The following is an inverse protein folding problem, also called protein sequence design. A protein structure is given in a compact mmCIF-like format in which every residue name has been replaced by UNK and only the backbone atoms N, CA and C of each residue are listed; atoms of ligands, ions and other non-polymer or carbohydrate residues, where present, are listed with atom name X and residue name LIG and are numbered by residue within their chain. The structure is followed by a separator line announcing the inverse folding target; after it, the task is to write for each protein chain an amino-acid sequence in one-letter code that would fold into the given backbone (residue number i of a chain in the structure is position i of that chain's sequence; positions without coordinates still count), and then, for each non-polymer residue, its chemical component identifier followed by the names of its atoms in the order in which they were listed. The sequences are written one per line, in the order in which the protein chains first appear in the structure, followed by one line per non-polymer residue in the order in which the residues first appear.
data_IF_270824337086
#
_entry.id   IF_270824337086
#
_cell.length_a   1.000
_cell.length_b   1.000
_cell.length_c   1.000
_cell.angle_alpha   90.00
_cell.angle_beta   90.00
_cell.angle_gamma   90.00
#
_symmetry.space_group_name_H-M   'P 1'
#
loop_
_entity.id
_entity.type
_entity.pdbx_description
1 polymer ?
#
# COMPACT_ATOMS: atom_id res chain seq x y z
N UNK A 1 14.75 6.01 25.30
CA UNK A 1 15.22 5.80 23.68
C UNK A 1 13.95 6.08 23.40
N UNK A 2 13.87 6.77 22.01
CA UNK A 2 12.19 6.38 20.94
C UNK A 2 12.38 4.96 20.47
N UNK A 3 11.74 4.32 20.62
CA UNK A 3 11.42 2.76 20.11
C UNK A 3 11.43 2.77 18.36
N UNK A 4 11.68 1.99 17.82
CA UNK A 4 11.49 2.28 16.50
C UNK A 4 10.74 0.70 16.67
N UNK A 5 9.68 1.56 15.25
CA UNK A 5 8.80 0.56 15.18
C UNK A 5 9.07 -0.15 13.92
N UNK A 6 8.80 -1.40 13.83
CA UNK A 6 9.46 -2.18 12.37
C UNK A 6 8.49 -2.27 11.36
N UNK A 7 7.91 -1.91 10.06
CA UNK A 7 7.36 -2.67 9.46
C UNK A 7 7.45 -3.64 8.34
N UNK A 8 6.46 -4.21 8.31
CA UNK A 8 6.58 -5.52 7.11
C UNK A 8 7.75 -4.59 5.54
N UNK A 9 8.21 -5.68 5.07
CA UNK A 9 9.34 -5.45 4.09
C UNK A 9 8.56 -5.64 2.86
N UNK A 10 9.34 -5.80 1.59
CA UNK A 10 8.54 -6.17 0.23
C UNK A 10 7.74 -7.10 0.25
N UNK A 11 6.44 -7.42 1.07
CA UNK A 11 5.36 -7.97 1.13
C UNK A 11 4.91 -9.20 -0.61
N UNK A 12 4.56 -7.79 -1.16
CA UNK A 12 4.46 -8.28 -2.53
C UNK A 12 6.07 -9.03 -3.37
N UNK A 13 6.39 -8.86 -3.11
CA UNK A 13 7.62 -9.91 -3.91
C UNK A 13 8.22 -10.55 -3.35
N UNK A 14 8.11 -10.93 -1.81
CA UNK A 14 8.22 -12.29 -0.93
C UNK A 14 7.36 -12.72 -1.40
N UNK A 15 6.14 -12.60 -1.35
CA UNK A 15 4.68 -13.42 -2.19
C UNK A 15 5.08 -14.32 -2.85
N UNK A 16 5.08 -13.39 -3.90
CA UNK A 16 5.55 -13.40 -5.69
C UNK A 16 6.75 -14.58 -5.59
N UNK A 17 7.80 -14.40 -5.01
CA UNK A 17 9.07 -15.51 -4.55
C UNK A 17 8.72 -16.84 -4.11
N UNK A 18 7.91 -16.79 -3.52
CA UNK A 18 7.12 -18.46 -3.06
C UNK A 18 5.73 -18.64 -3.74
N UNK A 19 5.59 -17.71 -4.95
CA UNK A 19 4.17 -19.11 -5.29
C UNK A 19 5.01 -19.74 -6.07
N UNK A 20 3.78 -20.23 -6.45
CA UNK A 20 4.30 -21.63 -7.56
C UNK A 20 3.17 -21.28 -8.84
N UNK A 21 3.88 -21.03 -10.06
CA UNK A 21 3.39 -21.23 -11.50
C UNK A 21 1.88 -20.02 -11.16
N UNK A 22 1.98 -18.93 -10.43
CA UNK A 22 1.27 -17.56 -10.80
C UNK A 22 1.35 -16.17 -11.37
N UNK A 23 0.97 -16.29 -12.85
CA UNK A 23 1.38 -14.85 -13.74
C UNK A 23 -0.05 -14.50 -14.00
N UNK A 24 0.18 -13.21 -13.21
CA UNK A 24 -1.30 -12.32 -13.58
C UNK A 24 -0.46 -10.66 -13.18
N UNK A 25 -1.28 -9.91 -14.25
CA UNK A 25 -1.19 -8.12 -13.95
C UNK A 25 -1.13 -8.04 -12.25
N UNK A 26 -1.96 -8.91 -11.74
CA UNK A 26 -2.69 -8.62 -9.98
C UNK A 26 -1.57 -8.84 -9.22
N UNK A 27 -0.60 -9.63 -9.71
CA UNK A 27 0.87 -9.99 -8.82
C UNK A 27 0.49 -10.89 -7.46
N UNK A 28 0.58 -9.96 -6.78
CA UNK A 28 0.84 -10.63 -5.35
C UNK A 28 -1.04 -11.03 -4.54
N UNK A 29 -1.53 -10.60 -5.29
CA UNK A 29 -2.90 -10.10 -4.89
C UNK A 29 -3.65 -11.71 -5.67
N UNK A 30 -3.32 -11.89 -6.92
CA UNK A 30 -3.67 -13.18 -7.90
C UNK A 30 -2.88 -14.64 -7.12
N UNK A 31 -1.95 -14.33 -6.44
CA UNK A 31 -1.03 -15.08 -5.63
C UNK A 31 -2.48 -15.25 -4.27
N UNK A 32 -2.74 -14.63 -3.49
CA UNK A 32 -3.94 -14.22 -2.42
C UNK A 32 -5.11 -15.09 -3.04
N UNK A 33 -5.14 -14.60 -3.92
CA UNK A 33 -6.53 -15.64 -4.77
C UNK A 33 -6.76 -16.90 -4.50
N UNK A 34 -5.30 -17.45 -5.70
CA UNK A 34 -5.03 -18.59 -5.89
C UNK A 34 -4.05 -19.68 -4.16
N UNK A 35 -3.08 -19.15 -3.98
CA UNK A 35 -2.41 -20.02 -2.84
C UNK A 35 -2.54 -19.02 -1.43
N UNK A 36 -3.96 -18.75 -0.57
CA UNK A 36 -4.10 -17.68 0.65
C UNK A 36 -2.55 -18.04 1.77
N UNK A 37 -2.73 -19.50 1.84
CA UNK A 37 -1.68 -19.95 2.70
C UNK A 37 -0.40 -19.15 2.35
N UNK A 38 0.12 -18.97 1.26
CA UNK A 38 1.40 -18.43 0.76
C UNK A 38 1.57 -17.05 1.66
N UNK A 39 0.48 -16.42 1.16
CA UNK A 39 0.20 -15.41 1.72
C UNK A 39 0.43 -14.77 3.39
N UNK A 40 -0.28 -15.63 3.62
CA UNK A 40 -0.96 -16.35 5.40
C UNK A 40 0.68 -16.14 6.33
N UNK A 41 1.71 -17.21 5.61
CA UNK A 41 2.77 -17.68 5.88
C UNK A 41 4.03 -16.61 5.90
N UNK A 42 4.20 -15.78 4.89
CA UNK A 42 4.74 -14.51 4.05
C UNK A 42 4.40 -13.58 5.67
N UNK A 43 3.40 -12.92 6.01
CA UNK A 43 3.03 -12.67 7.15
C UNK A 43 3.48 -13.15 8.12
N UNK A 44 3.19 -14.20 8.78
CA UNK A 44 3.87 -14.90 9.78
C UNK A 44 5.53 -14.60 9.81
N UNK A 45 6.51 -14.89 8.62
CA UNK A 45 7.20 -14.79 9.04
C UNK A 45 7.47 -13.25 9.07
N UNK A 46 7.53 -12.72 8.31
CA UNK A 46 7.38 -10.79 8.99
C UNK A 46 7.07 -10.52 10.66
N UNK A 47 6.09 -11.31 11.26
CA UNK A 47 5.50 -11.21 12.49
C UNK A 47 6.93 -11.53 12.82
N UNK A 48 7.72 -13.09 12.98
CA UNK A 48 8.23 -13.29 14.03
C UNK A 48 9.75 -12.81 13.37
N UNK A 49 10.10 -11.99 12.07
CA UNK A 49 11.35 -11.00 12.51
C UNK A 49 10.68 -9.61 12.94
N UNK A 50 9.95 -9.61 13.55
CA UNK A 50 9.97 -8.73 14.85
C UNK A 50 9.23 -7.54 14.11
N UNK A 51 8.55 -7.53 12.95
CA UNK A 51 7.45 -6.58 12.33
C UNK A 51 6.22 -6.24 13.99
N UNK A 52 5.61 -5.24 13.21
CA UNK A 52 5.00 -5.17 14.23
C UNK A 52 3.42 -3.77 13.55
N UNK A 53 3.86 -3.52 12.50
CA UNK A 53 2.48 -2.91 11.73
C UNK A 53 2.83 -4.16 9.73
N UNK A 54 1.37 -4.42 9.96
CA UNK A 54 1.58 -4.83 8.86
C UNK A 54 0.40 -5.03 7.81
N UNK A 55 0.93 -4.84 6.56
CA UNK A 55 0.34 -4.24 5.44
C UNK A 55 -0.65 -5.17 4.66
N UNK A 56 -1.43 -4.94 4.56
CA UNK A 56 -2.53 -6.04 3.68
C UNK A 56 -2.27 -6.11 2.49
N UNK A 57 -2.13 -7.32 1.72
CA UNK A 57 -1.97 -7.40 0.62
C UNK A 57 -3.25 -6.87 -0.56
N UNK A 58 -3.20 -5.77 -0.98
CA UNK A 58 -4.21 -5.17 -1.82
C UNK A 58 -3.79 -3.62 -2.86
N UNK A 59 -2.24 -4.27 -2.73
CA UNK A 59 -1.49 -3.03 -3.85
C UNK A 59 -1.80 -3.43 -5.05
N UNK A 60 -2.31 -4.62 -5.12
CA UNK A 60 -2.59 -4.03 -6.51
C UNK A 60 -4.35 -3.94 -7.09
N UNK A 61 -4.87 -4.71 -5.79
CA UNK A 61 -6.65 -4.29 -5.69
C UNK A 61 -7.29 -2.98 -5.72
N UNK A 62 -6.86 -2.11 -6.82
CA UNK A 62 -7.49 -0.69 -6.35
C UNK A 62 -8.79 -1.15 -7.82
N UNK A 63 -9.64 -0.38 -7.66
CA UNK A 63 -11.25 -0.37 -8.55
C UNK A 63 -10.36 -0.06 -9.79
N UNK A 64 -9.57 0.59 -10.90
CA UNK A 64 -8.66 0.92 -11.72
C UNK A 64 -8.31 -0.74 -12.48
N UNK A 65 -7.61 -1.20 -11.57
CA UNK A 65 -6.75 -2.15 -12.03
C UNK A 65 -7.58 -3.39 -12.21
N UNK A 66 -8.08 -3.50 -10.55
CA UNK A 66 -9.60 -4.98 -11.23
C UNK A 66 -10.43 -4.68 -12.05
N UNK A 67 -10.96 -3.81 -12.46
CA UNK A 67 -11.77 -3.47 -13.97
C UNK A 67 -11.41 -3.92 -14.80
N UNK A 68 -9.45 -3.83 -14.98
CA UNK A 68 -9.11 -4.16 -16.43
C UNK A 68 -8.37 -5.68 -16.23
N UNK A 69 -9.09 -6.49 -15.43
CA UNK A 69 -8.45 -7.81 -15.34
C UNK A 69 -10.17 -8.71 -15.33
N UNK A 70 -10.94 -7.47 -15.25
CA UNK A 70 -12.45 -8.36 -15.42
C UNK A 70 -13.25 -8.84 -13.60
N UNK A 71 -12.14 -8.27 -12.79
CA UNK A 71 -12.70 -8.52 -11.35
C UNK A 71 -13.19 -7.33 -10.39
N UNK A 72 -13.75 -6.44 -11.34
CA UNK A 72 -14.61 -4.95 -10.26
C UNK A 72 -15.43 -5.67 -9.34
N UNK A 73 -16.22 -6.54 -9.32
CA UNK A 73 -17.27 -6.63 -8.86
C UNK A 73 -16.46 -7.70 -7.61
N UNK A 74 -15.76 -8.21 -7.62
CA UNK A 74 -15.03 -9.15 -6.59
C UNK A 74 -14.66 -8.43 -5.74
N UNK A 75 -14.27 -6.66 -5.87
CA UNK A 75 -13.30 -6.19 -4.85
C UNK A 75 -13.56 -6.01 -3.77
N UNK A 76 -14.49 -6.35 -3.15
CA UNK A 76 -15.03 -6.08 -2.28
C UNK A 76 -14.39 -8.11 -1.39
N UNK A 77 -14.83 -9.06 -2.15
CA UNK A 77 -14.04 -10.17 -1.53
C UNK A 77 -13.05 -10.46 -1.66
N UNK A 78 -11.60 -9.49 -2.32
CA UNK A 78 -10.64 -9.60 -2.51
C UNK A 78 -10.20 -8.78 -1.04
N UNK A 79 -10.73 -7.69 -1.13
CA UNK A 79 -10.19 -6.87 0.26
C UNK A 79 -10.48 -7.46 1.65
N UNK A 80 -11.45 -8.21 1.43
CA UNK A 80 -11.86 -9.20 2.77
C UNK A 80 -10.88 -10.02 2.73
N UNK A 81 -10.73 -10.99 1.81
CA UNK A 81 -9.55 -11.70 1.64
C UNK A 81 -8.21 -11.26 2.33
N UNK A 82 -7.62 -10.03 2.35
CA UNK A 82 -6.50 -9.50 2.53
C UNK A 82 -6.57 -9.62 4.21
N UNK A 83 -8.01 -9.09 4.60
CA UNK A 83 -7.75 -9.28 6.32
C UNK A 83 -7.60 -10.97 6.52
N UNK A 84 -8.49 -11.49 5.86
CA UNK A 84 -8.54 -13.12 6.69
C UNK A 84 -7.14 -13.55 6.71
N UNK A 85 -6.17 -13.68 5.37
CA UNK A 85 -5.48 -14.11 5.04
C UNK A 85 -3.68 -13.52 6.57
N UNK A 86 -4.07 -12.36 6.58
CA UNK A 86 -2.95 -11.28 7.74
C UNK A 86 -3.45 -12.29 9.57
N UNK A 87 -5.19 -11.71 9.17
CA UNK A 87 -5.58 -12.14 10.75
C UNK A 87 -5.00 -13.59 11.47
N UNK A 88 -5.26 -14.19 10.25
CA UNK A 88 -4.65 -15.80 10.27
C UNK A 88 -3.37 -16.00 10.72
N UNK A 89 -2.30 -15.12 9.76
CA UNK A 89 -0.79 -15.20 10.75
C UNK A 89 -0.61 -14.02 11.87
N UNK A 90 -1.79 -13.72 12.14
CA UNK A 90 -1.72 -13.09 13.51
C UNK A 90 -2.02 -14.47 14.82
N UNK A 91 -3.44 -14.46 14.63
CA UNK A 91 -3.63 -15.91 15.40
C UNK A 91 -2.51 -17.17 15.25
N UNK A 92 -1.71 -17.56 13.99
CA UNK A 92 -0.82 -18.43 14.28
C UNK A 92 0.61 -17.93 15.42
N UNK A 93 1.02 -16.37 14.97
CA UNK A 93 2.37 -16.06 16.00
C UNK A 93 1.23 -15.36 17.42
N UNK A 94 0.52 -15.20 17.20
CA UNK A 94 0.38 -14.52 19.02
C UNK A 94 0.46 -13.36 19.04
N UNK A 95 1.00 -12.45 18.08
CA UNK A 95 1.53 -11.30 18.30
C UNK A 95 0.45 -10.26 18.27
N UNK A 96 1.01 -9.34 18.87
CA UNK A 96 0.30 -7.73 18.92
C UNK A 96 1.09 -7.22 18.05
N UNK A 97 -0.06 -6.24 16.42
CA UNK A 97 0.30 -6.28 16.09
C UNK A 97 -0.53 -5.19 15.19
N UNK A 98 -0.60 -4.08 14.62
CA UNK A 98 -1.30 -3.08 14.08
C UNK A 98 -1.26 -3.34 12.64
N UNK A 99 -2.64 -3.36 11.87
CA UNK A 99 -3.02 -3.63 10.72
C UNK A 99 -3.15 -2.48 9.95
N UNK A 100 -2.27 -2.45 9.10
CA UNK A 100 -1.81 -0.95 7.83
C UNK A 100 -3.13 -1.44 6.95
N UNK A 101 -3.87 -0.57 6.60
CA UNK A 101 -4.25 -0.18 5.08
C UNK A 101 -3.87 -0.16 3.89
N UNK A 102 -3.40 -0.50 2.67
CA UNK A 102 -2.44 -0.03 1.53
C UNK A 102 -3.71 0.82 0.37
N UNK A 103 -3.28 1.90 0.29
CA UNK A 103 -3.43 3.20 -0.29
C UNK A 103 -2.24 3.25 -1.72
N UNK A 104 -2.14 2.09 -2.31
CA UNK A 104 -1.21 2.31 -3.71
C UNK A 104 -1.78 3.51 -4.92
N UNK A 105 -0.47 3.38 -5.77
CA UNK A 105 -0.93 4.89 -7.06
C UNK A 105 -2.55 3.46 -7.61
N UNK A 106 -3.39 4.04 -7.86
CA UNK A 106 -4.38 3.71 -8.30
C UNK A 106 -4.36 2.65 -9.72
N UNK A 107 -3.75 3.41 -10.91
CA UNK A 107 -3.63 3.03 -12.05
C UNK A 107 -2.34 2.41 -12.77
N UNK A 108 -1.35 2.30 -11.60
CA UNK A 108 -0.47 1.46 -12.27
C UNK A 108 0.98 2.18 -11.21
N UNK A 109 1.78 1.44 -10.44
CA UNK A 109 3.28 1.97 -10.30
C UNK A 109 4.41 2.63 -11.49
N UNK A 110 4.94 3.62 -11.03
CA UNK A 110 5.68 4.25 -11.85
C UNK A 110 5.10 4.92 -13.04
N UNK A 111 4.28 5.83 -12.62
CA UNK A 111 3.76 6.77 -13.94
C UNK A 111 3.70 8.05 -13.36
N UNK A 112 4.08 9.11 -14.06
CA UNK A 112 4.43 10.73 -13.87
C UNK A 112 3.55 11.12 -13.47
N UNK A 113 1.84 10.80 -14.25
CA UNK A 113 0.96 11.71 -13.94
C UNK A 113 -0.13 10.91 -13.98
N UNK A 114 -1.28 10.86 -13.73
CA UNK A 114 -2.30 10.09 -13.71
C UNK A 114 -2.99 11.26 -14.89
N UNK A 115 -3.87 10.68 -15.54
CA UNK A 115 -4.59 11.41 -16.69
C UNK A 115 -6.09 11.50 -16.06
N UNK A 116 -6.12 12.06 -15.08
CA UNK A 116 -7.37 12.35 -14.30
C UNK A 116 -7.60 13.19 -13.06
N UNK A 117 -8.70 13.60 -13.12
CA UNK A 117 -8.94 14.68 -11.86
C UNK A 117 -8.75 14.26 -10.48
N UNK A 118 -8.32 15.61 -9.69
CA UNK A 118 -8.00 14.75 -7.99
C UNK A 118 -9.34 14.30 -7.19
N UNK A 119 -10.72 15.05 -7.72
CA UNK A 119 -11.75 14.33 -7.57
C UNK A 119 -11.95 12.83 -8.00
N UNK A 120 -11.85 12.68 -9.05
CA UNK A 120 -11.79 11.34 -9.77
C UNK A 120 -11.14 10.24 -8.44
N UNK A 121 -9.46 11.05 -8.54
CA UNK A 121 -8.84 9.98 -8.08
C UNK A 121 -8.79 9.72 -5.86
N UNK A 122 -9.55 10.72 -5.58
CA UNK A 122 -9.87 11.18 -4.41
C UNK A 122 -11.47 9.88 -3.98
N UNK A 123 -12.03 10.01 -4.92
CA UNK A 123 -13.38 9.07 -5.35
C UNK A 123 -13.25 8.08 -4.89
N UNK A 124 -12.01 7.26 -5.76
CA UNK A 124 -11.49 5.66 -5.82
C UNK A 124 -10.78 5.43 -4.90
N UNK A 125 -9.61 6.51 -4.27
CA UNK A 125 -8.84 6.25 -2.54
C UNK A 125 -10.30 6.30 -1.60
N UNK A 126 -11.15 7.06 -2.02
CA UNK A 126 -12.62 7.01 -0.91
C UNK A 126 -12.76 5.35 -0.69
N UNK A 127 -13.45 4.65 -1.92
CA UNK A 127 -13.37 3.26 -1.80
C UNK A 127 -12.36 1.81 -1.31
N UNK A 128 -11.43 2.47 -1.21
CA UNK A 128 -9.75 1.90 -0.92
C UNK A 128 -9.99 1.61 1.12
N UNK A 129 -9.95 3.14 1.05
CA UNK A 129 -10.47 3.79 2.46
C UNK A 129 -11.67 2.89 3.20
N UNK A 130 -12.76 2.80 2.33
CA UNK A 130 -14.14 1.67 3.10
C UNK A 130 -14.01 0.97 3.30
N UNK A 131 -13.18 0.03 2.13
CA UNK A 131 -13.27 -1.41 2.39
C UNK A 131 -11.86 -1.93 2.98
N UNK A 132 -11.29 -0.77 3.56
CA UNK A 132 -9.83 -1.23 4.65
C UNK A 132 -10.47 -0.44 5.91
N UNK A 133 -11.40 -0.56 6.28
CA UNK A 133 -11.83 0.21 7.57
C UNK A 133 -11.96 -0.50 8.71
N UNK A 134 -11.63 -1.90 9.07
CA UNK A 134 -10.60 -2.96 9.76
C UNK A 134 -8.96 -2.27 9.96
N UNK A 135 -8.98 -1.48 9.11
CA UNK A 135 -7.22 -1.19 9.36
C UNK A 135 -7.21 -0.34 10.62
N UNK A 136 -6.04 -0.19 11.16
CA UNK A 136 -5.53 0.09 12.41
C UNK A 136 -5.06 2.30 11.65
N UNK A 137 -3.85 1.85 10.75
CA UNK A 137 -3.53 3.02 10.20
C UNK A 137 -3.79 2.78 8.76
N UNK A 138 -3.32 3.73 7.83
CA UNK A 138 -3.33 3.83 6.08
C UNK A 138 -1.66 3.97 5.89
N UNK A 139 -1.35 2.96 5.12
CA UNK A 139 0.23 3.40 4.49
C UNK A 139 0.02 3.62 2.93
N UNK A 140 0.00 5.25 2.78
CA UNK A 140 0.02 5.53 1.32
C UNK A 140 1.24 5.29 0.25
N UNK A 141 1.54 4.57 -0.35
CA UNK A 141 3.05 3.86 -0.77
C UNK A 141 3.14 4.27 -2.44
N UNK A 142 4.21 4.64 -2.53
CA UNK A 142 4.81 4.60 -3.78
C UNK A 142 4.39 5.69 -4.49
N UNK A 143 4.14 7.16 -3.97
CA UNK A 143 3.71 7.65 -4.80
C UNK A 143 5.20 8.07 -5.34
N UNK A 144 4.70 8.68 -7.27
CA UNK A 144 5.13 9.23 -8.19
C UNK A 144 4.95 10.57 -8.35
N UNK A 145 3.79 10.94 -8.04
CA UNK A 145 3.15 12.93 -7.99
C UNK A 145 3.03 13.07 -6.96
N UNK A 146 2.77 14.45 -6.96
CA UNK A 146 1.70 15.02 -5.66
C UNK A 146 0.61 14.87 -5.79
N UNK A 147 -0.35 14.81 -7.20
CA UNK A 147 -1.68 15.24 -7.35
C UNK A 147 -2.06 13.93 -6.67
N UNK A 148 -1.80 12.46 -7.08
CA UNK A 148 -2.70 11.17 -6.48
C UNK A 148 -2.30 10.83 -4.62
N UNK A 149 -1.10 11.45 -4.48
CA UNK A 149 -0.30 11.77 -3.02
C UNK A 149 -1.89 12.38 -2.64
N UNK A 150 -2.05 13.85 -2.83
CA UNK A 150 -3.04 14.51 -2.33
C UNK A 150 -4.05 14.03 -2.08
N UNK A 151 -4.60 12.98 -3.41
CA UNK A 151 -6.20 12.42 -3.59
C UNK A 151 -6.16 11.73 -1.91
N UNK A 152 -4.83 10.70 -2.15
CA UNK A 152 -4.94 9.42 -1.05
C UNK A 152 -5.18 9.88 0.38
N UNK A 153 -3.81 11.11 0.72
CA UNK A 153 -4.07 11.84 1.97
C UNK A 153 -5.56 12.33 2.43
N UNK A 154 -5.82 13.23 0.87
CA UNK A 154 -7.27 13.58 1.46
C UNK A 154 -8.29 12.40 2.19
N UNK A 155 -8.27 11.27 1.26
CA UNK A 155 -9.60 10.01 1.63
C UNK A 155 -9.03 9.34 3.06
N UNK A 156 -7.61 9.16 3.36
CA UNK A 156 -6.86 9.09 4.55
C UNK A 156 -7.58 9.77 5.51
N UNK A 157 -7.24 10.92 5.10
CA UNK A 157 -7.39 12.09 6.24
C UNK A 157 -8.75 11.93 6.81
N UNK A 158 -10.06 12.13 6.17
CA UNK A 158 -11.44 11.76 6.28
C UNK A 158 -11.83 10.52 7.17
N UNK A 159 -10.87 9.50 6.85
CA UNK A 159 -11.35 8.27 7.60
C UNK A 159 -11.27 8.74 9.22
N UNK A 160 -10.87 9.53 9.80
CA UNK A 160 -10.16 9.86 10.79
C UNK A 160 -9.12 8.75 11.62
N UNK A 161 -8.23 7.97 10.99
CA UNK A 161 -7.16 7.51 10.97
C UNK A 161 -5.74 7.79 10.90
N UNK A 162 -4.78 7.52 11.96
CA UNK A 162 -3.66 7.78 11.83
C UNK A 162 -3.07 7.19 10.09
N UNK A 163 -1.88 7.75 9.40
CA UNK A 163 -1.90 7.45 8.30
C UNK A 163 -0.25 8.12 7.78
N UNK A 164 0.52 7.26 7.44
CA UNK A 164 1.83 7.89 6.52
C UNK A 164 1.93 7.71 4.99
N UNK A 165 2.39 8.91 4.20
CA UNK A 165 2.79 8.68 3.12
C UNK A 165 4.10 8.76 2.15
N UNK A 166 4.18 7.34 1.69
CA UNK A 166 5.89 7.57 0.67
C UNK A 166 5.81 8.06 -0.39
N UNK A 167 6.69 8.13 -0.79
CA UNK A 167 6.97 8.55 -2.12
C UNK A 167 8.35 7.59 -2.33
N UNK A 168 8.73 7.60 -4.43
CA UNK A 168 9.19 6.72 -5.03
C UNK A 168 10.21 7.95 -5.26
N UNK A 169 11.63 7.99 -4.93
CA UNK A 169 12.22 8.37 -5.74
C UNK A 169 12.86 8.01 -7.48
N UNK A 170 13.75 8.98 -8.24
CA UNK A 170 13.97 7.93 -9.42
C UNK A 170 15.36 9.08 -9.09
N UNK A 171 16.46 8.24 -9.90
CA UNK A 171 17.93 8.35 -9.21
C UNK A 171 18.47 10.08 -9.55
N UNK A 172 18.11 10.80 -9.88
CA UNK A 172 18.33 11.67 -9.98
C UNK A 172 17.68 12.83 -8.71
N UNK A 173 17.26 12.22 -7.26
CA UNK A 173 16.09 12.78 -6.28
C UNK A 173 14.52 13.16 -6.21
N UNK A 174 14.42 13.36 -7.86
CA UNK A 174 12.62 13.71 -7.98
C UNK A 174 11.99 12.41 -7.81
N UNK A 175 10.85 12.73 -7.87
CA UNK A 175 9.44 12.12 -8.34
C UNK A 175 9.47 11.80 -10.00
N UNK A 176 8.79 10.83 -10.14
CA UNK A 176 8.96 10.72 -11.67
C UNK A 176 7.63 11.56 -12.10
N UNK A 177 7.46 12.51 -11.80
CA UNK A 177 6.61 13.81 -12.28
C UNK A 177 7.42 15.00 -12.87
N UNK A 178 8.77 14.80 -12.40
CA UNK A 178 9.83 15.76 -12.02
C UNK A 178 9.78 16.42 -11.05
N UNK A 179 8.86 16.36 -10.17
CA UNK A 179 9.03 17.46 -8.36
C UNK A 179 10.06 16.72 -7.68
N UNK A 180 10.17 17.63 -6.67
CA UNK A 180 11.23 17.79 -5.97
C UNK A 180 10.62 17.03 -4.43
N UNK A 181 11.18 15.80 -4.05
CA UNK A 181 10.80 15.58 -2.88
C UNK A 181 9.74 16.80 -1.66
N UNK A 182 10.58 17.62 -1.97
CA UNK A 182 10.21 18.92 -1.21
C UNK A 182 8.90 19.34 -1.74
N UNK A 183 8.26 19.74 -2.26
CA UNK A 183 7.46 20.43 -3.40
C UNK A 183 6.25 19.24 -3.13
N UNK A 184 6.86 18.02 -3.36
CA UNK A 184 5.63 16.84 -3.06
C UNK A 184 5.00 16.66 -1.48
N UNK A 185 6.57 16.56 -0.75
CA UNK A 185 5.62 16.90 0.99
C UNK A 185 4.99 18.20 1.71
N UNK A 186 5.43 18.92 0.76
CA UNK A 186 4.53 20.43 0.96
C UNK A 186 3.26 20.45 0.75
N UNK A 187 2.62 19.73 -0.76
CA UNK A 187 1.79 19.37 -1.62
C UNK A 187 0.50 18.51 -0.26
N UNK A 188 1.27 17.81 0.33
CA UNK A 188 0.17 17.15 1.22
C UNK A 188 0.22 16.74 2.96
N UNK A 189 1.36 17.95 3.12
CA UNK A 189 1.46 18.45 4.86
C UNK A 189 0.25 19.09 5.33
N UNK A 190 -1.38 19.75 4.54
CA UNK A 190 -2.15 19.89 4.80
C UNK A 190 -2.80 19.04 5.44
N UNK A 191 -2.79 17.68 4.66
CA UNK A 191 -3.77 16.50 5.10
C UNK A 191 -3.28 15.70 6.37
N UNK A 192 -2.27 16.23 6.94
CA UNK A 192 -1.19 15.80 8.15
C UNK A 192 -0.71 14.15 8.19
N UNK A 193 -0.49 14.12 7.48
CA UNK A 193 0.19 12.33 8.00
C UNK A 193 1.20 12.84 8.91
N UNK A 194 1.05 11.49 9.43
CA UNK A 194 1.94 11.03 10.55
C UNK A 194 3.44 10.94 10.57
N UNK A 195 3.58 10.45 9.21
CA UNK A 195 5.15 10.37 8.82
C UNK A 195 5.13 10.62 7.41
N UNK A 196 6.36 11.16 7.07
CA UNK A 196 6.56 11.03 5.31
C UNK A 196 7.81 10.16 5.34
N UNK A 197 7.83 8.91 4.48
CA UNK A 197 8.19 7.95 4.27
C UNK A 197 9.03 7.81 2.84
N UNK A 198 9.93 7.16 2.69
CA UNK A 198 10.58 6.96 1.22
C UNK A 198 10.56 5.10 0.91
N UNK A 199 10.20 4.72 -0.25
CA UNK A 199 10.14 3.38 -0.52
C UNK A 199 10.36 3.03 -1.72
N UNK A 200 10.04 2.27 -2.15
CA UNK A 200 10.71 1.25 -3.95
C UNK A 200 11.43 2.48 -4.66
N UNK A 201 12.61 3.08 -4.03
CA UNK A 201 14.18 3.64 -4.51
C UNK A 201 14.99 2.71 -4.09
N UNK A 202 16.23 3.16 -4.65
CA UNK A 202 17.58 2.80 -4.59
C UNK A 202 18.22 3.40 -2.99
N UNK A 203 18.74 2.36 -2.56
CA UNK A 203 18.93 3.10 -1.28
C UNK A 203 20.32 4.11 -0.85
N UNK A 204 20.83 4.42 -2.51
CA UNK A 204 21.26 5.15 -2.93
C UNK A 204 20.86 6.85 -2.55
N UNK A 205 19.55 6.90 -3.02
CA UNK A 205 19.24 8.13 -3.48
C UNK A 205 18.80 8.18 -1.86
N UNK A 206 18.17 7.77 -0.76
CA UNK A 206 17.91 8.15 0.05
C UNK A 206 18.93 8.72 0.92
N UNK A 207 20.54 8.47 0.57
CA UNK A 207 21.21 8.68 1.72
C UNK A 207 22.02 10.06 1.39
#
# INVERSE_FOLDING_TARGET
MKSVALLDGGLGQEIYRRAMNVTSLLWSVAVMREQPDVVTDVHADFIRAGARTLTLNTYAATPTRLAREGLGDEIGAIHQRAFEVLERAIALTGADVDIAGCLPPLVGSYRSQPDRTFEDLKSEFDILVKLQSGADVFLIETMTNSLEAKAACAAANESGKPFGVAFRLEADGKLRSGETLAEAVEAVRASGPTAIMLNCCDPEVIS
#
